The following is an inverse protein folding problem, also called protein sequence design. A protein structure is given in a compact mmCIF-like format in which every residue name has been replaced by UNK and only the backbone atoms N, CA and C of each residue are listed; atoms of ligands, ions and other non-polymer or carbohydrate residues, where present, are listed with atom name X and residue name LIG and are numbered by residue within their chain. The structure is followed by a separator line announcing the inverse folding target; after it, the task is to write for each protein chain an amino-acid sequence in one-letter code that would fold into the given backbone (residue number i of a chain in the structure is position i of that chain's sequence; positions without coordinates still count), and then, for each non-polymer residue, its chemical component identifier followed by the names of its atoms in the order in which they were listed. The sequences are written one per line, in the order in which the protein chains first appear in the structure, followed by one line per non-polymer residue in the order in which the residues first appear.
data_IF_304936360497
#
_entry.id   IF_304936360497
#
_cell.length_a   1.000
_cell.length_b   1.000
_cell.length_c   1.000
_cell.angle_alpha   90.00
_cell.angle_beta   90.00
_cell.angle_gamma   90.00
#
_symmetry.space_group_name_H-M   'P 1'
#
loop_
_entity.id
_entity.type
_entity.pdbx_description
1 polymer ?
#
# COMPACT_ATOMS: atom_id res chain seq x y z
N UNK A 1 -13.46 22.97 -48.60
CA UNK A 1 -13.03 21.29 -48.03
C UNK A 1 -12.34 21.75 -47.07
N UNK A 2 -13.00 21.50 -45.91
CA UNK A 2 -11.80 21.45 -44.74
C UNK A 2 -11.84 20.38 -43.66
N UNK A 3 -10.65 19.86 -44.03
CA UNK A 3 -10.74 18.30 -42.83
C UNK A 3 -10.92 18.59 -41.43
N UNK A 4 -11.65 18.69 -40.61
CA UNK A 4 -11.74 18.08 -39.54
C UNK A 4 -11.49 16.93 -38.91
N UNK A 5 -10.53 16.22 -39.28
CA UNK A 5 -9.95 14.59 -39.00
C UNK A 5 -8.68 15.05 -37.65
N UNK A 6 -9.17 14.00 -36.85
CA UNK A 6 -7.80 14.32 -35.24
C UNK A 6 -8.30 15.37 -34.52
N UNK A 7 -8.75 14.95 -32.89
CA UNK A 7 -7.75 14.58 -32.05
C UNK A 7 -9.14 13.86 -31.12
N UNK A 8 -9.41 12.49 -30.70
CA UNK A 8 -10.10 11.85 -30.23
C UNK A 8 -9.15 10.75 -29.77
N UNK A 9 -7.82 10.78 -29.32
CA UNK A 9 -6.70 9.94 -29.16
C UNK A 9 -6.47 10.13 -27.21
N UNK A 10 -6.77 9.23 -26.51
CA UNK A 10 -5.92 9.68 -25.29
C UNK A 10 -6.44 9.42 -24.21
N UNK A 11 -7.90 9.33 -23.52
CA UNK A 11 -8.56 9.21 -22.43
C UNK A 11 -8.69 7.75 -21.96
N UNK A 12 -7.88 6.52 -22.69
CA UNK A 12 -7.91 5.24 -22.31
C UNK A 12 -6.66 5.24 -21.00
N UNK A 13 -6.40 6.20 -19.77
CA UNK A 13 -5.81 6.18 -19.00
C UNK A 13 -6.05 4.86 -18.44
N UNK A 14 -5.58 3.84 -18.41
CA UNK A 14 -5.66 2.33 -18.64
C UNK A 14 -6.77 2.43 -17.15
N UNK A 15 -7.59 1.80 -16.78
CA UNK A 15 -7.76 0.92 -15.72
C UNK A 15 -7.53 -0.05 -14.95
N UNK A 16 -6.39 -0.71 -15.85
CA UNK A 16 -5.32 -1.54 -15.54
C UNK A 16 -4.61 -0.90 -14.33
N UNK A 17 -4.16 0.80 -14.53
CA UNK A 17 -2.97 1.49 -14.05
C UNK A 17 -3.73 1.58 -12.49
N UNK A 18 -5.03 2.13 -12.38
CA UNK A 18 -5.97 1.92 -10.98
C UNK A 18 -5.80 0.61 -10.51
N UNK A 19 -6.39 0.06 -10.63
CA UNK A 19 -6.19 -1.48 -10.10
C UNK A 19 -4.62 -2.34 -9.93
N UNK A 20 -4.01 -1.72 -10.74
CA UNK A 20 -2.09 -2.06 -10.01
C UNK A 20 -2.00 -1.28 -9.16
N UNK A 21 -2.44 0.21 -9.33
CA UNK A 21 -2.00 0.70 -7.71
C UNK A 21 -2.98 0.49 -6.47
N UNK A 22 -4.17 -0.14 -6.58
CA UNK A 22 -4.52 -0.93 -5.58
C UNK A 22 -4.42 -2.13 -4.75
N UNK A 23 -3.49 -2.60 -5.48
CA UNK A 23 -2.93 -3.68 -5.37
C UNK A 23 -1.73 -3.58 -4.20
N UNK A 24 -0.99 -2.58 -4.33
CA UNK A 24 0.40 -1.94 -3.74
C UNK A 24 0.07 -2.09 -1.69
N UNK A 25 0.87 -2.88 -0.93
CA UNK A 25 0.80 -3.73 0.49
C UNK A 25 0.14 -5.01 0.97
N UNK A 26 0.10 -5.00 2.09
CA UNK A 26 0.38 -6.30 2.10
C UNK A 26 -1.27 -6.81 2.63
N UNK A 27 -1.37 -7.81 1.93
CA UNK A 27 -2.77 -8.72 1.91
C UNK A 27 -2.87 -10.12 2.97
N UNK A 28 -3.96 -9.88 3.61
CA UNK A 28 -3.42 -11.65 4.67
C UNK A 28 -4.70 -12.41 4.41
N UNK A 29 -4.77 -13.55 4.56
CA UNK A 29 -5.94 -14.25 4.13
C UNK A 29 -7.02 -14.02 4.63
N UNK A 30 -8.45 -14.47 4.61
CA UNK A 30 -9.81 -14.09 5.43
C UNK A 30 -10.24 -15.72 5.65
N UNK A 31 -10.09 -15.70 4.20
CA UNK A 31 -11.48 -17.28 4.59
C UNK A 31 -11.31 -17.73 3.09
N UNK A 32 -11.97 -18.82 2.28
CA UNK A 32 -12.56 -19.47 1.78
C UNK A 32 -13.68 -19.12 0.87
N UNK A 33 -13.91 -19.13 -0.18
CA UNK A 33 -15.42 -18.82 -0.56
C UNK A 33 -16.34 -20.28 -0.04
N UNK A 34 -17.56 -20.04 0.34
CA UNK A 34 -18.60 -20.23 0.59
C UNK A 34 -19.11 -21.51 -0.06
N UNK A 35 -18.78 -21.65 -1.20
CA UNK A 35 -19.81 -22.48 -2.40
C UNK A 35 -18.65 -23.64 -3.01
N UNK A 36 -17.45 -23.75 -2.31
CA UNK A 36 -16.29 -24.29 -2.71
C UNK A 36 -16.48 -26.24 -3.13
N UNK A 37 -17.99 -26.46 -3.14
CA UNK A 37 -18.28 -28.04 -2.96
C UNK A 37 -17.46 -28.78 -1.74
N UNK A 38 -16.68 -28.26 -0.72
CA UNK A 38 -15.82 -28.81 0.04
C UNK A 38 -16.64 -29.02 1.21
N UNK A 39 -16.65 -30.27 2.04
CA UNK A 39 -17.17 -30.50 3.47
C UNK A 39 -16.82 -29.18 4.63
N UNK A 40 -17.78 -28.77 5.34
CA UNK A 40 -17.18 -27.62 6.40
C UNK A 40 -15.88 -27.78 6.99
N UNK A 41 -15.91 -29.53 7.76
CA UNK A 41 -14.53 -29.49 8.84
C UNK A 41 -13.62 -29.78 7.61
N UNK A 42 -13.46 -30.03 6.32
CA UNK A 42 -12.43 -29.86 5.74
C UNK A 42 -11.88 -28.77 5.25
N UNK A 43 -12.91 -27.29 5.07
CA UNK A 43 -12.74 -26.10 4.86
C UNK A 43 -12.36 -25.51 6.07
N UNK A 44 -12.57 -25.42 7.08
CA UNK A 44 -12.07 -25.43 8.29
C UNK A 44 -10.93 -25.29 8.65
N UNK A 45 -10.55 -26.37 8.84
CA UNK A 45 -8.74 -26.98 8.43
C UNK A 45 -7.82 -26.90 7.45
N UNK A 46 -8.37 -26.82 6.52
CA UNK A 46 -7.53 -25.72 5.23
C UNK A 46 -7.06 -24.14 5.73
N UNK A 47 -8.73 -23.51 6.18
CA UNK A 47 -8.19 -22.06 6.82
C UNK A 47 -7.05 -21.91 8.02
N UNK A 48 -7.41 -22.77 9.06
CA UNK A 48 -6.01 -23.44 9.79
C UNK A 48 -4.73 -22.77 9.61
N UNK A 49 -4.85 -24.13 8.52
CA UNK A 49 -3.39 -23.86 7.47
C UNK A 49 -3.01 -22.59 7.00
N UNK A 50 -3.87 -21.87 6.70
CA UNK A 50 -3.70 -20.19 5.67
C UNK A 50 -3.61 -19.24 6.79
N UNK A 51 -4.30 -19.94 7.77
CA UNK A 51 -4.01 -18.72 8.81
C UNK A 51 -2.63 -18.09 9.02
N UNK A 52 -2.60 -16.99 9.01
CA UNK A 52 -1.09 -15.66 9.00
C UNK A 52 -0.61 -16.06 7.53
N UNK A 53 -1.44 -16.91 6.10
CA UNK A 53 -1.10 -16.03 5.13
C UNK A 53 -1.11 -14.85 4.47
N UNK A 54 0.32 -14.35 4.08
CA UNK A 54 0.54 -12.91 3.62
C UNK A 54 0.76 -12.63 2.37
N UNK A 55 0.18 -12.06 0.77
CA UNK A 55 1.16 -10.88 0.25
C UNK A 55 1.47 -9.75 0.19
N UNK A 56 2.77 -9.41 0.20
CA UNK A 56 2.86 -7.89 0.05
C UNK A 56 3.33 -7.98 -1.77
N UNK A 57 2.47 -6.67 -2.22
CA UNK A 57 3.23 -6.32 -3.82
C UNK A 57 3.75 -5.04 -3.50
N UNK A 58 4.59 -4.64 -4.08
CA UNK A 58 5.68 -3.66 -3.96
C UNK A 58 5.39 -3.04 -5.57
N UNK A 59 5.70 -1.32 -5.66
CA UNK A 59 5.59 -0.47 -6.64
C UNK A 59 6.51 -1.02 -7.76
N UNK A 60 7.32 -1.64 -7.55
CA UNK A 60 8.67 -2.07 -7.92
C UNK A 60 8.28 -3.34 -8.65
N UNK A 61 7.52 -3.60 -8.76
CA UNK A 61 6.85 -5.18 -9.50
C UNK A 61 7.61 -6.35 -7.91
N UNK A 62 8.40 -5.93 -7.06
CA UNK A 62 8.70 -6.68 -6.05
C UNK A 62 7.58 -7.99 -5.78
N UNK A 63 7.20 -8.63 -5.14
CA UNK A 63 6.56 -9.44 -4.07
C UNK A 63 7.27 -10.05 -2.43
N UNK A 64 6.66 -10.28 -1.80
CA UNK A 64 7.04 -11.16 -1.10
C UNK A 64 5.53 -11.92 -0.39
N UNK A 65 5.59 -13.25 -0.19
CA UNK A 65 4.55 -14.56 0.27
C UNK A 65 5.19 -14.88 1.46
N UNK A 66 4.25 -14.96 2.40
CA UNK A 66 4.51 -16.12 3.77
C UNK A 66 3.90 -16.76 4.05
N UNK A 67 4.09 -17.80 4.49
CA UNK A 67 2.91 -18.62 4.60
C UNK A 67 3.40 -19.63 6.06
N UNK A 68 3.26 -19.52 7.11
CA UNK A 68 3.66 -20.10 7.77
C UNK A 68 5.23 -20.02 8.36
N UNK A 69 6.24 -20.69 8.37
CA UNK A 69 7.70 -20.36 8.28
C UNK A 69 8.61 -20.38 7.47
N UNK A 70 7.71 -20.62 5.67
CA UNK A 70 8.08 -20.25 4.41
C UNK A 70 7.91 -19.05 4.36
N UNK A 71 9.00 -17.96 3.92
CA UNK A 71 8.86 -17.04 2.76
C UNK A 71 9.09 -16.84 1.87
N UNK A 72 8.56 -16.59 0.47
CA UNK A 72 9.22 -16.95 -0.90
C UNK A 72 9.04 -14.97 -1.22
N UNK A 73 9.93 -15.04 -2.33
CA UNK A 73 10.21 -13.33 -2.34
C UNK A 73 10.56 -13.65 -4.35
N UNK A 74 9.94 -12.53 -4.97
CA UNK A 74 10.06 -12.62 -6.23
C UNK A 74 9.32 -11.17 -7.03
N UNK A 75 9.43 -11.28 -8.48
CA UNK A 75 8.69 -10.14 -9.38
C UNK A 75 7.71 -10.85 -9.48
N UNK A 76 6.31 -9.60 -9.75
CA UNK A 76 5.05 -10.37 -9.77
C UNK A 76 4.89 -8.72 -11.40
N UNK A 77 3.23 -9.65 -11.90
CA UNK A 77 3.46 -8.90 -13.33
C UNK A 77 1.43 -8.89 -12.84
N UNK A 78 1.03 -7.67 -13.22
CA UNK A 78 -0.54 -7.70 -13.66
C UNK A 78 -0.71 -7.91 -15.20
N UNK A 79 -1.37 -8.70 -16.09
CA UNK A 79 -1.90 -8.96 -17.12
C UNK A 79 -3.55 -9.07 -17.31
N UNK A 80 -4.36 -8.18 -17.61
CA UNK A 80 -5.50 -7.98 -17.32
C UNK A 80 -6.41 -7.54 -15.66
N UNK A 81 -6.50 -8.64 -15.66
CA UNK A 81 -7.37 -8.86 -14.00
C UNK A 81 -6.08 -10.16 -13.31
N UNK A 82 -5.41 -10.52 -14.19
CA UNK A 82 -4.38 -11.60 -13.52
C UNK A 82 -2.78 -11.26 -13.13
N UNK A 83 -2.42 -11.77 -11.96
CA UNK A 83 -1.43 -11.36 -10.72
C UNK A 83 -0.71 -12.90 -11.43
N UNK A 84 0.74 -12.79 -11.95
CA UNK A 84 1.34 -13.84 -12.40
C UNK A 84 2.63 -13.10 -11.03
N UNK A 85 3.06 -14.65 -10.43
CA UNK A 85 4.22 -14.33 -9.48
C UNK A 85 5.45 -15.23 -10.37
N UNK A 86 6.55 -14.55 -10.04
CA UNK A 86 8.01 -15.54 -9.97
C UNK A 86 9.06 -15.38 -9.63
N UNK A 87 9.23 -16.32 -8.54
CA UNK A 87 10.51 -16.28 -7.75
C UNK A 87 11.67 -15.88 -8.09
N UNK A 88 12.46 -14.87 -7.51
CA UNK A 88 13.76 -15.25 -7.56
C UNK A 88 15.19 -16.12 -8.27
N UNK A 89 14.31 -17.47 -8.41
CA UNK A 89 14.91 -18.56 -8.97
C UNK A 89 14.21 -18.00 -10.64
N UNK A 90 13.10 -17.37 -10.90
CA UNK A 90 12.83 -17.45 -11.94
C UNK A 90 11.69 -18.43 -12.64
N UNK A 91 11.23 -19.52 -11.56
CA UNK A 91 10.04 -19.87 -11.60
C UNK A 91 9.05 -19.23 -11.49
N UNK A 92 7.69 -19.31 -12.23
CA UNK A 92 6.39 -19.29 -11.85
C UNK A 92 5.86 -20.26 -10.62
N UNK A 93 5.82 -18.89 -9.94
CA UNK A 93 5.54 -19.47 -8.00
C UNK A 93 4.10 -19.65 -8.34
N UNK A 94 2.57 -19.07 -9.23
CA UNK A 94 1.35 -19.50 -8.84
C UNK A 94 0.96 -18.09 -9.86
N UNK A 95 -0.23 -18.31 -10.59
CA UNK A 95 -1.49 -16.75 -11.06
C UNK A 95 -2.65 -16.83 -10.36
N UNK A 96 -2.95 -15.68 -10.04
CA UNK A 96 -3.89 -15.13 -8.88
C UNK A 96 -5.03 -14.08 -9.88
N UNK A 97 -6.25 -14.83 -10.24
CA UNK A 97 -7.28 -13.52 -10.94
C UNK A 97 -7.94 -12.92 -9.81
N UNK A 98 -7.89 -11.88 -10.38
CA UNK A 98 -8.25 -11.13 -9.41
C UNK A 98 -10.08 -10.81 -10.07
N UNK A 99 -11.00 -11.58 -8.72
CA UNK A 99 -12.36 -11.30 -9.31
C UNK A 99 -12.94 -10.28 -8.54
N UNK A 100 -12.79 -9.86 -7.56
CA UNK A 100 -12.84 -8.32 -6.85
C UNK A 100 -11.85 -7.89 -6.26
N UNK A 101 -11.94 -5.81 -6.76
CA UNK A 101 -10.50 -5.42 -5.64
C UNK A 101 -11.43 -4.06 -5.18
N UNK A 102 -10.72 -3.90 -3.50
CA UNK A 102 -11.68 -3.02 -2.68
C UNK A 102 -10.91 -2.86 -1.91
N UNK A 103 -11.13 -0.96 -1.16
CA UNK A 103 -9.90 -0.91 -0.23
C UNK A 103 -9.38 -1.71 0.56
N UNK A 104 -10.65 -2.58 1.23
CA UNK A 104 -9.29 -3.50 2.61
C UNK A 104 -10.13 -4.69 2.00
N UNK A 105 -10.25 -5.20 0.74
CA UNK A 105 -10.96 -6.70 0.71
C UNK A 105 -10.67 -6.93 -0.61
N UNK A 106 -9.65 -8.07 -1.10
CA UNK A 106 -9.77 -8.77 -2.56
C UNK A 106 -9.98 -9.96 -2.08
N UNK A 107 -11.25 -9.98 -3.48
CA UNK A 107 -11.22 -11.62 -3.85
C UNK A 107 -10.45 -11.95 -5.07
N UNK A 108 -9.72 -13.11 -4.87
CA UNK A 108 -8.98 -14.29 -5.83
C UNK A 108 -9.39 -15.19 -6.21
N UNK A 109 -8.52 -15.82 -7.63
CA UNK A 109 -9.18 -17.08 -7.75
C UNK A 109 -7.76 -17.20 -8.12
N UNK A 110 -7.53 -18.88 -7.05
CA UNK A 110 -6.18 -19.73 -7.75
C UNK A 110 -6.57 -21.30 -7.88
N UNK A 111 -6.58 -21.39 -9.60
CA UNK A 111 -7.42 -22.84 -9.84
C UNK A 111 -8.76 -22.85 -9.40
N UNK A 112 -9.17 -23.97 -8.87
CA UNK A 112 -10.83 -23.90 -8.49
C UNK A 112 -10.80 -23.49 -6.74
N UNK A 113 -10.15 -22.33 -6.67
CA UNK A 113 -10.05 -22.06 -4.89
C UNK A 113 -10.36 -20.47 -5.29
N UNK A 114 -11.40 -20.08 -4.19
CA UNK A 114 -11.51 -18.97 -4.41
C UNK A 114 -11.23 -18.41 -2.94
N UNK A 115 -10.47 -17.31 -2.93
CA UNK A 115 -9.80 -16.97 -1.66
C UNK A 115 -10.60 -15.08 -1.60
N UNK A 116 -10.54 -14.94 -0.11
CA UNK A 116 -10.54 -13.53 0.53
C UNK A 116 -9.78 -13.32 1.41
N UNK A 117 -8.49 -12.24 0.78
CA UNK A 117 -7.93 -11.28 1.63
C UNK A 117 -8.20 -10.03 2.20
N UNK A 118 -7.90 -9.74 3.31
CA UNK A 118 -8.14 -8.10 3.70
C UNK A 118 -6.90 -7.64 3.92
N UNK A 119 -7.00 -6.58 3.61
CA UNK A 119 -5.84 -5.53 3.77
C UNK A 119 -5.46 -5.65 4.99
N UNK A 120 -3.81 -5.77 5.47
CA UNK A 120 -3.31 -5.49 6.78
C UNK A 120 -2.55 -4.36 6.31
N UNK A 121 -2.66 -3.41 7.18
CA UNK A 121 -1.67 -2.31 7.21
C UNK A 121 -0.67 -2.30 8.10
N UNK A 122 -0.50 -3.00 8.53
CA UNK A 122 0.93 -2.91 9.23
C UNK A 122 2.07 -2.86 8.07
N UNK A 123 2.47 -2.30 6.92
CA UNK A 123 3.20 -2.49 6.35
C UNK A 123 2.14 -0.96 5.26
N UNK A 124 2.79 -0.22 5.16
CA UNK A 124 3.10 0.99 4.61
C UNK A 124 3.56 0.86 2.92
N UNK A 125 2.60 0.85 2.36
CA UNK A 125 2.82 1.48 1.26
C UNK A 125 3.56 2.49 0.33
N UNK A 126 5.05 2.52 -0.12
CA UNK A 126 5.62 3.81 -0.67
C UNK A 126 4.34 4.63 -1.46
N UNK A 127 3.22 4.09 -2.26
CA UNK A 127 2.95 4.52 -3.06
C UNK A 127 1.38 5.25 -2.30
N UNK A 128 1.23 4.93 -1.45
CA UNK A 128 0.01 5.24 -0.58
C UNK A 128 0.77 7.15 0.53
N UNK A 129 2.28 6.85 0.42
CA UNK A 129 2.67 7.88 1.06
C UNK A 129 3.37 9.22 0.03
N UNK A 130 3.31 9.03 -1.40
CA UNK A 130 3.89 10.06 -2.52
C UNK A 130 2.76 10.67 -3.05
N UNK A 131 2.49 11.04 -2.01
CA UNK A 131 1.18 12.82 -1.98
C UNK A 131 1.27 14.02 -1.34
N UNK A 132 0.83 15.27 -1.88
CA UNK A 132 0.91 15.60 -1.28
C UNK A 132 -0.38 15.94 0.23
N UNK A 133 0.19 15.76 1.58
CA UNK A 133 -0.35 15.66 2.67
C UNK A 133 -1.14 16.96 3.16
N UNK A 134 -1.94 17.56 3.67
CA UNK A 134 -2.37 18.41 4.45
C UNK A 134 -2.09 18.06 5.91
N UNK A 135 -1.41 19.13 6.43
CA UNK A 135 -1.27 19.01 8.02
C UNK A 135 -2.43 19.12 9.55
N UNK A 136 -3.19 17.87 9.79
CA UNK A 136 -4.25 18.38 10.39
C UNK A 136 -4.31 18.66 11.95
N UNK A 137 -2.95 18.02 12.33
CA UNK A 137 -2.85 18.21 13.59
C UNK A 137 -1.63 17.31 14.36
N UNK A 138 -2.29 17.16 15.70
CA UNK A 138 -0.54 16.06 16.70
C UNK A 138 -1.49 15.63 16.93
N UNK A 139 -1.52 14.56 17.81
CA UNK A 139 -2.24 12.99 18.70
C UNK A 139 -0.66 12.78 19.62
N UNK A 140 -0.97 13.41 20.87
CA UNK A 140 -0.15 13.61 21.62
C UNK A 140 0.14 12.01 22.40
N UNK A 141 -0.86 10.88 22.30
CA UNK A 141 -0.78 9.50 22.35
C UNK A 141 -1.90 8.78 21.29
N UNK A 142 -0.73 8.07 20.81
CA UNK A 142 -1.15 6.94 20.32
C UNK A 142 -3.52 6.47 20.61
N UNK A 143 -3.33 6.49 21.89
CA UNK A 143 -4.69 5.99 22.57
C UNK A 143 -5.39 6.82 22.17
N UNK A 144 -5.28 8.17 22.33
CA UNK A 144 -6.42 9.14 22.27
C UNK A 144 -6.91 9.89 21.03
N UNK A 145 -8.04 9.90 21.02
CA UNK A 145 -8.95 10.00 20.15
C UNK A 145 -8.68 11.59 19.58
N UNK A 146 -8.20 12.62 20.54
CA UNK A 146 -8.43 13.80 20.43
C UNK A 146 -7.44 14.28 19.38
N UNK A 147 -7.44 15.22 18.72
CA UNK A 147 -6.32 15.69 17.54
C UNK A 147 -6.41 17.15 18.34
N UNK A 148 -5.12 17.94 18.52
CA UNK A 148 -4.96 18.68 18.96
C UNK A 148 -4.48 19.76 17.16
N UNK A 149 -5.63 20.70 16.59
CA UNK A 149 -5.29 20.75 15.25
C UNK A 149 -4.41 21.85 14.95
N UNK A 150 -3.80 21.82 14.22
CA UNK A 150 -2.81 22.12 13.24
C UNK A 150 -3.30 23.87 12.90
N UNK A 151 -2.26 24.46 12.42
CA UNK A 151 -2.74 25.91 11.49
C UNK A 151 -2.84 25.28 10.09
N UNK A 152 -3.51 26.12 9.41
CA UNK A 152 -4.22 26.22 8.12
C UNK A 152 -2.70 26.37 7.31
N UNK A 153 -3.13 25.73 5.84
CA UNK A 153 -1.96 25.70 5.12
C UNK A 153 -0.14 24.79 5.36
N UNK A 154 -0.58 24.18 6.61
CA UNK A 154 0.99 23.31 6.54
C UNK A 154 0.65 22.00 5.97
N UNK A 155 1.66 21.84 5.18
CA UNK A 155 1.46 20.14 4.23
C UNK A 155 3.31 19.61 4.33
N UNK A 156 3.17 18.49 4.18
CA UNK A 156 4.31 17.71 3.44
C UNK A 156 3.87 16.74 2.17
N UNK A 157 4.95 17.13 1.18
CA UNK A 157 4.21 16.44 -0.06
C UNK A 157 5.62 15.91 -0.61
N UNK A 158 5.37 14.71 -0.56
CA UNK A 158 6.36 13.40 -1.05
C UNK A 158 6.00 13.25 -2.38
N UNK A 159 7.02 13.36 -2.96
CA UNK A 159 7.14 13.06 -4.72
C UNK A 159 7.57 11.97 -5.07
N UNK A 160 7.20 11.26 -6.04
CA UNK A 160 7.63 10.21 -6.73
C UNK A 160 9.14 10.23 -7.38
N UNK A 161 9.91 11.41 -7.77
CA UNK A 161 11.00 11.46 -7.82
C UNK A 161 11.76 11.77 -6.68
N UNK A 162 11.66 11.03 -5.56
CA UNK A 162 12.34 11.11 -4.07
C UNK A 162 12.66 12.17 -3.93
N UNK A 163 12.02 13.65 -3.90
CA UNK A 163 12.11 14.71 -3.65
C UNK A 163 10.70 14.98 -2.47
N UNK A 164 10.76 15.71 -1.66
CA UNK A 164 9.63 16.37 -0.44
C UNK A 164 9.88 17.88 -0.45
N UNK A 165 8.80 18.00 -0.09
CA UNK A 165 8.70 19.65 0.77
C UNK A 165 7.74 19.75 1.80
N UNK A 166 7.97 20.21 2.71
CA UNK A 166 7.48 20.68 3.72
C UNK A 166 6.89 21.90 3.97
N UNK A 167 5.99 22.33 4.10
CA UNK A 167 5.30 23.59 5.07
C UNK A 167 4.69 23.80 6.09
N UNK A 168 5.40 24.50 7.47
CA UNK A 168 4.76 23.81 8.72
C UNK A 168 4.85 25.50 9.16
N UNK A 169 4.05 26.06 9.73
CA UNK A 169 4.23 27.60 9.87
C UNK A 169 4.98 28.53 9.32
N UNK A 170 6.39 29.15 9.61
CA UNK A 170 7.30 29.71 8.97
C UNK A 170 8.41 28.67 8.30
N UNK A 171 8.35 27.33 8.81
CA UNK A 171 9.35 26.27 8.68
C UNK A 171 9.13 26.02 6.69
N UNK A 172 10.04 26.56 6.04
CA UNK A 172 9.87 25.93 4.94
C UNK A 172 10.99 24.71 4.52
N UNK A 173 11.04 23.50 4.03
CA UNK A 173 12.22 22.65 3.94
C UNK A 173 11.96 21.70 2.69
N UNK A 174 12.96 21.36 1.91
CA UNK A 174 13.22 20.40 0.81
C UNK A 174 14.10 19.90 1.15
N UNK A 175 13.66 18.89 0.47
CA UNK A 175 15.02 17.99 0.04
C UNK A 175 14.78 16.39 -0.44
N UNK A 176 15.59 15.14 -0.18
CA UNK A 176 15.42 13.95 -0.61
C UNK A 176 14.72 13.15 0.51
N UNK A 177 13.71 12.05 -0.55
CA UNK A 177 13.02 11.49 1.04
C UNK A 177 13.39 9.57 0.52
N UNK A 178 13.43 8.59 1.43
CA UNK A 178 13.04 6.81 1.05
C UNK A 178 11.96 6.54 1.68
N UNK A 179 11.71 5.56 1.66
CA UNK A 179 10.60 4.68 2.44
C UNK A 179 11.22 3.19 2.76
N UNK A 180 11.70 3.21 3.87
CA UNK A 180 12.25 1.92 4.44
C UNK A 180 10.96 1.09 4.17
N UNK A 181 10.72 0.17 3.53
CA UNK A 181 9.79 -0.68 3.77
C UNK A 181 9.79 -1.78 5.04
N UNK A 182 11.37 -2.32 5.24
CA UNK A 182 11.35 -3.21 5.91
C UNK A 182 10.88 -2.27 7.58
N UNK A 183 11.36 -1.41 7.81
CA UNK A 183 11.52 -0.68 8.98
C UNK A 183 9.86 0.20 9.30
N UNK A 184 9.09 0.25 8.09
CA UNK A 184 7.88 1.14 7.90
C UNK A 184 8.17 2.73 7.74
N UNK A 185 9.80 3.20 8.05
CA UNK A 185 10.25 4.27 8.27
C UNK A 185 10.64 5.39 6.71
N UNK A 186 10.04 6.50 7.21
CA UNK A 186 10.13 7.64 6.32
C UNK A 186 11.50 7.98 6.81
N UNK A 187 12.51 8.18 5.84
CA UNK A 187 13.89 9.13 5.92
C UNK A 187 13.70 10.04 4.80
N UNK A 188 14.17 11.16 5.47
CA UNK A 188 14.15 12.11 5.00
C UNK A 188 15.37 13.46 5.10
N UNK A 189 16.15 13.68 4.44
CA UNK A 189 17.22 14.20 4.45
C UNK A 189 17.16 16.03 3.54
N UNK A 190 17.41 16.90 4.23
CA UNK A 190 18.00 17.93 3.77
C UNK A 190 18.96 19.09 4.20
N UNK A 191 19.22 19.80 3.96
CA UNK A 191 20.34 20.86 4.38
C UNK A 191 20.33 20.84 5.58
N UNK A 192 19.31 20.91 6.60
CA UNK A 192 19.50 20.81 7.79
C UNK A 192 19.71 19.60 8.53
N UNK A 193 19.98 18.16 8.20
CA UNK A 193 20.07 16.88 8.81
C UNK A 193 18.75 16.20 7.83
N UNK A 194 18.85 15.03 8.81
CA UNK A 194 18.36 13.57 8.01
C UNK A 194 17.07 13.47 9.58
N UNK A 195 16.01 13.39 9.23
CA UNK A 195 14.93 13.20 10.02
C UNK A 195 14.38 11.66 9.75
N UNK A 196 13.46 10.69 10.42
CA UNK A 196 13.37 9.45 10.27
C UNK A 196 11.59 9.71 11.09
N UNK A 197 10.56 9.43 10.37
CA UNK A 197 9.55 8.98 10.80
C UNK A 197 8.96 7.94 10.29
N UNK A 198 8.57 7.02 11.81
CA UNK A 198 7.53 5.84 11.19
C UNK A 198 6.47 6.22 11.09
N UNK A 199 6.09 5.38 9.83
CA UNK A 199 4.58 5.24 9.29
C UNK A 199 4.03 4.56 9.98
N UNK A 200 2.49 5.29 10.57
CA UNK A 200 2.03 4.13 11.30
C UNK A 200 0.84 4.26 10.22
N UNK A 201 0.27 5.06 10.00
CA UNK A 201 -1.22 4.77 9.09
C UNK A 201 -0.65 5.21 7.50
N UNK A 202 -0.81 4.97 6.62
CA UNK A 202 -0.85 5.32 4.70
C UNK A 202 -1.86 4.68 4.22
N UNK A 203 -3.01 5.35 3.41
CA UNK A 203 -4.10 5.37 2.86
C UNK A 203 -4.51 6.11 1.94
N UNK A 204 -5.56 6.08 1.29
CA UNK A 204 -6.03 6.76 0.82
C UNK A 204 -6.55 8.40 0.79
N UNK A 205 -6.85 8.13 2.28
CA UNK A 205 -7.56 9.58 2.92
C UNK A 205 -6.23 10.16 4.33
N UNK A 206 -5.66 9.46 4.74
CA UNK A 206 -4.86 9.74 5.88
C UNK A 206 -3.43 9.04 6.00
N UNK A 207 -2.58 9.84 6.07
CA UNK A 207 -1.37 9.66 6.76
C UNK A 207 -0.93 9.90 8.18
N UNK A 208 -0.28 9.07 9.24
CA UNK A 208 0.20 9.02 10.04
C UNK A 208 1.73 9.00 10.37
N UNK A 209 2.36 9.85 11.52
CA UNK A 209 3.71 9.63 11.08
C UNK A 209 4.14 9.95 12.53
N UNK A 210 4.99 9.00 13.11
CA UNK A 210 5.70 9.21 14.42
C UNK A 210 6.63 9.19 14.14
N UNK A 211 7.30 10.57 14.95
CA UNK A 211 8.96 10.44 15.30
C UNK A 211 9.71 9.35 16.52
N UNK A 212 10.57 8.77 15.79
CA UNK A 212 11.02 6.87 16.41
C UNK A 212 11.07 7.62 17.94
N UNK A 213 11.31 8.41 18.69
CA UNK A 213 11.55 8.55 20.04
C UNK A 213 10.14 8.98 20.95
N UNK A 214 9.56 9.73 20.04
CA UNK A 214 7.90 10.27 20.79
C UNK A 214 6.64 9.57 20.78
N UNK A 215 5.81 9.51 21.66
CA UNK A 215 4.87 8.88 21.48
C UNK A 215 3.74 10.13 20.50
N UNK A 216 3.98 10.98 19.87
CA UNK A 216 3.37 11.85 19.22
C UNK A 216 3.09 11.66 17.68
N UNK A 217 2.73 11.58 17.48
CA UNK A 217 1.72 11.13 16.12
C UNK A 217 1.25 12.43 14.98
N UNK A 218 1.55 12.52 14.14
CA UNK A 218 1.33 13.78 13.07
C UNK A 218 0.56 12.97 12.14
N UNK A 219 -0.91 13.89 12.37
CA UNK A 219 -1.81 13.40 11.46
C UNK A 219 -1.85 14.28 10.25
N UNK A 220 -2.09 13.66 9.32
CA UNK A 220 -1.94 14.22 7.95
C UNK A 220 -3.24 13.69 7.13
N UNK A 221 -3.80 14.38 5.84
CA UNK A 221 -5.22 14.35 5.15
C UNK A 221 -4.78 14.76 3.43
N UNK A 222 -5.46 14.04 2.94
CA UNK A 222 -5.29 14.50 1.34
C UNK A 222 -6.67 15.92 0.88
#
# INVERSE_FOLDING_TARGET
MKHYFTLLLLITFSINAQVRDSLFGTWEFEAFADDMGVDKEKKARVEGYMKGYTFVFYPDNYYEAKLLTSTEKGIWKLTGNTITATTNEGKISGTLEILSLEPHKMKVRQKELIMTFKRNDSFSNPANIMHKWKFEGTRLDPDDEDLQPAPANNFIDFRPDNTYTVTVGQINETGFWYFDAKTNTIIATSASGAKQWKVVIANSNTLELHMNTAKTGFVFSR
#
